data_IF_461777807649
#
_entry.id   IF_461777807649
#
_cell.length_a   1.000
_cell.length_b   1.000
_cell.length_c   1.000
_cell.angle_alpha   90.00
_cell.angle_beta   90.00
_cell.angle_gamma   90.00
#
_symmetry.space_group_name_H-M   'P 1'
#
loop_
_entity.id
_entity.type
_entity.pdbx_description
1 polymer ?
#
# COMPACT_ATOMS: atom_id res chain seq x y z
N UNK A 1 -13.73 -7.85 0.54
CA UNK A 1 -12.89 -7.65 -0.98
C UNK A 1 -11.91 -6.31 -0.81
N UNK A 2 -10.76 -6.28 -0.45
CA UNK A 2 -9.85 -5.00 -0.72
C UNK A 2 -8.28 -5.32 -1.52
N UNK A 3 -8.27 -4.09 -2.07
CA UNK A 3 -7.48 -3.93 -3.32
C UNK A 3 -5.64 -4.02 -2.57
N UNK A 4 -5.88 -2.96 -1.42
CA UNK A 4 -4.53 -2.72 -0.82
C UNK A 4 -3.80 -4.25 -0.24
N UNK A 5 -5.23 -5.61 0.73
CA UNK A 5 -4.88 -6.61 0.94
C UNK A 5 -4.11 -7.28 -0.36
N UNK A 6 -4.79 -7.51 -1.27
CA UNK A 6 -4.47 -8.21 -2.28
C UNK A 6 -2.89 -7.79 -2.92
N UNK A 7 -2.67 -6.56 -2.75
CA UNK A 7 -1.22 -5.93 -2.92
C UNK A 7 -0.44 -6.37 -1.99
N UNK A 8 -0.74 -6.03 -0.84
CA UNK A 8 0.15 -6.97 0.61
C UNK A 8 0.60 -8.62 0.53
N UNK A 9 -0.66 -9.23 -0.24
CA UNK A 9 -0.75 -10.65 -0.14
C UNK A 9 0.15 -10.79 -1.53
N UNK A 10 0.61 -9.62 -2.55
CA UNK A 10 1.27 -10.12 -3.52
C UNK A 10 0.55 -10.91 -4.74
N UNK A 11 -0.97 -10.99 -4.38
CA UNK A 11 -1.47 -11.04 -6.23
C UNK A 11 -1.51 -9.87 -6.66
N UNK A 12 -2.01 -8.72 -6.55
CA UNK A 12 -1.70 -7.80 -7.31
C UNK A 12 0.07 -6.96 -7.42
N UNK A 13 -0.05 -6.70 -8.63
CA UNK A 13 1.69 -5.86 -8.70
C UNK A 13 1.77 -4.37 -8.23
N UNK A 14 2.62 -3.75 -7.45
CA UNK A 14 2.61 -2.99 -6.95
C UNK A 14 4.17 -2.26 -7.05
N UNK A 15 4.11 -1.09 -7.31
CA UNK A 15 5.93 -0.94 -6.66
C UNK A 15 5.95 -0.16 -5.30
N UNK A 16 6.62 -1.34 -4.50
CA UNK A 16 6.85 -1.57 -3.20
C UNK A 16 8.28 -0.55 -3.37
N UNK A 17 7.94 0.80 -2.60
CA UNK A 17 9.82 1.08 -1.82
C UNK A 17 9.96 0.94 -0.73
N UNK A 18 9.34 1.17 -0.11
CA UNK A 18 9.38 0.33 1.42
C UNK A 18 8.53 -0.80 1.42
N UNK A 19 9.48 -1.73 2.91
CA UNK A 19 8.50 -2.62 3.63
C UNK A 19 8.98 -3.24 4.88
N UNK A 20 8.19 -3.20 6.04
CA UNK A 20 8.71 -3.75 6.90
C UNK A 20 7.70 -4.65 7.94
N UNK A 21 7.70 -5.16 8.88
CA UNK A 21 7.18 -5.89 9.49
C UNK A 21 5.64 -5.60 9.88
N UNK A 22 5.87 -4.00 9.76
CA UNK A 22 4.01 -3.45 9.94
C UNK A 22 3.78 -2.67 8.82
N UNK A 23 4.27 -2.10 8.28
CA UNK A 23 3.95 -1.24 7.05
C UNK A 23 4.51 -1.90 5.62
N UNK A 24 3.79 -1.40 4.35
CA UNK A 24 4.11 -1.49 3.57
C UNK A 24 4.09 -0.25 2.40
N UNK A 25 4.99 0.50 1.92
CA UNK A 25 5.38 1.80 1.08
C UNK A 25 4.88 1.11 -0.56
N UNK A 26 4.25 2.48 -0.97
CA UNK A 26 3.93 1.78 -2.36
C UNK A 26 3.68 3.29 -3.17
N UNK A 27 4.15 2.99 -4.51
CA UNK A 27 4.02 4.18 -5.51
C UNK A 27 2.41 4.11 -5.99
N UNK A 28 1.68 5.42 -5.93
CA UNK A 28 0.59 5.56 -6.29
C UNK A 28 0.49 5.65 -8.14
N UNK A 29 -0.54 4.93 -8.19
CA UNK A 29 -0.95 4.58 -9.70
C UNK A 29 -1.23 5.71 -10.42
N UNK A 30 -1.89 6.50 -9.53
CA UNK A 30 -2.69 8.02 -9.78
C UNK A 30 -2.12 8.90 -9.20
N UNK A 31 -1.14 9.22 -9.17
CA UNK A 31 -0.24 10.57 -8.38
C UNK A 31 -0.55 11.82 -8.08
N UNK A 32 -0.87 12.73 -7.54
CA UNK A 32 -1.09 13.74 -7.63
C UNK A 32 -0.05 14.45 -8.49
N UNK A 33 1.54 14.17 -7.54
CA UNK A 33 2.89 14.71 -7.79
C UNK A 33 3.45 13.54 -8.00
N UNK A 34 4.75 14.18 -8.77
CA UNK A 34 6.07 12.31 -8.72
C UNK A 34 6.74 12.44 -7.30
N UNK A 35 6.57 10.82 -7.33
CA UNK A 35 7.15 10.34 -5.99
C UNK A 35 5.94 10.41 -5.02
N UNK A 36 4.57 10.58 -5.48
CA UNK A 36 2.96 10.24 -4.53
C UNK A 36 3.02 8.49 -4.39
N UNK A 37 3.03 8.78 -2.19
CA UNK A 37 3.80 7.07 -1.99
C UNK A 37 2.93 6.83 -1.39
N UNK A 38 1.69 5.81 -0.88
CA UNK A 38 0.94 5.41 -0.11
C UNK A 38 1.36 4.36 0.84
N UNK A 39 1.38 4.98 2.13
CA UNK A 39 2.25 4.13 3.46
C UNK A 39 0.91 3.09 3.95
N UNK A 40 0.56 1.91 3.76
CA UNK A 40 -0.28 1.08 4.20
C UNK A 40 0.11 0.20 5.36
N UNK A 41 -0.70 -0.50 6.31
CA UNK A 41 -0.39 -1.05 7.48
C UNK A 41 -0.42 -2.66 6.68
N UNK A 42 -0.16 -3.40 7.24
CA UNK A 42 -0.19 -4.48 6.63
C UNK A 42 -1.57 -5.23 7.75
N UNK A 43 -1.59 -5.01 8.77
CA UNK A 43 -3.19 -5.13 9.35
C UNK A 43 -3.90 -4.52 8.07
N UNK A 44 -4.91 -5.26 7.59
CA UNK A 44 -6.29 -4.17 7.41
C UNK A 44 -6.93 -3.43 8.68
N UNK A 45 -7.15 -2.21 8.22
CA UNK A 45 -8.25 -1.36 9.34
C UNK A 45 -9.18 -0.50 7.74
N UNK A 46 -10.68 -0.71 8.56
CA UNK A 46 -11.35 0.32 7.94
C UNK A 46 -11.38 1.51 8.26
N UNK A 47 -11.08 2.18 9.21
CA UNK A 47 -10.97 3.79 9.20
C UNK A 47 -9.13 3.91 10.32
N UNK A 48 -9.36 5.24 10.79
CA UNK A 48 -8.22 5.36 11.78
C UNK A 48 -8.51 5.85 13.12
N UNK A 49 -10.51 4.89 13.80
CA UNK A 49 -10.45 5.03 14.73
C UNK A 49 -9.51 4.41 15.69
#
# INVERSE_FOLDING_TARGET
MCIFCQIIAGELPAHKVYEDEQVVAILDIKPVHAGHILVLPKKHVANLE
#
